data_IF_328732828619
#
_entry.id   IF_328732828619
#
_cell.length_a   1.000
_cell.length_b   1.000
_cell.length_c   1.000
_cell.angle_alpha   90.00
_cell.angle_beta   90.00
_cell.angle_gamma   90.00
#
_symmetry.space_group_name_H-M   'P 1'
#
loop_
_entity.id
_entity.type
_entity.pdbx_description
1 polymer ?
#
# COMPACT_ATOMS: atom_id res chain seq x y z
N UNK A 1 4.00 -21.84 9.01
CA UNK A 1 4.10 -22.16 7.68
C UNK A 1 5.58 -23.38 7.45
N UNK A 2 5.67 -24.15 6.19
CA UNK A 2 6.53 -24.76 6.47
C UNK A 2 8.58 -24.29 6.69
N UNK A 3 8.45 -22.86 6.39
CA UNK A 3 9.27 -21.87 6.54
C UNK A 3 9.89 -21.47 7.94
N UNK A 4 8.42 -21.37 8.67
CA UNK A 4 8.26 -20.96 10.12
C UNK A 4 9.25 -21.86 11.32
N UNK A 5 8.76 -23.16 10.37
CA UNK A 5 9.50 -24.71 11.25
C UNK A 5 11.10 -25.16 10.75
N UNK A 6 11.59 -24.33 10.00
CA UNK A 6 12.56 -24.20 9.91
C UNK A 6 13.90 -23.01 10.62
N UNK A 7 13.09 -21.79 11.07
CA UNK A 7 13.42 -20.77 11.81
C UNK A 7 13.82 -21.41 13.15
N UNK A 8 12.19 -22.00 13.71
CA UNK A 8 12.57 -22.94 14.83
C UNK A 8 13.56 -23.91 15.64
N UNK A 9 13.40 -24.62 14.53
CA UNK A 9 14.63 -25.57 14.10
C UNK A 9 15.87 -25.27 14.54
N UNK A 10 16.27 -24.09 13.86
CA UNK A 10 17.67 -23.39 13.72
C UNK A 10 17.91 -22.99 15.11
N UNK A 11 16.80 -22.24 15.96
CA UNK A 11 16.88 -21.46 17.04
C UNK A 11 16.86 -22.86 18.44
N UNK A 12 16.51 -23.78 17.71
CA UNK A 12 16.31 -24.90 19.02
C UNK A 12 17.76 -25.74 18.49
N UNK A 13 18.65 -26.04 17.60
CA UNK A 13 19.58 -26.16 17.09
C UNK A 13 20.67 -25.25 18.10
N UNK A 14 20.34 -24.35 18.37
CA UNK A 14 21.75 -23.40 18.74
C UNK A 14 21.97 -22.57 18.21
N UNK A 15 21.94 -22.43 16.69
CA UNK A 15 22.42 -21.95 15.70
C UNK A 15 21.87 -20.43 16.19
N UNK A 16 23.00 -19.53 16.43
CA UNK A 16 22.92 -18.53 16.85
C UNK A 16 23.97 -17.38 16.24
N UNK A 17 23.54 -16.13 15.93
CA UNK A 17 25.08 -15.33 15.04
C UNK A 17 24.38 -14.50 14.21
N UNK A 18 25.00 -13.86 13.70
CA UNK A 18 24.43 -12.48 12.53
C UNK A 18 23.96 -13.33 11.98
N UNK A 19 23.90 -14.16 10.97
CA UNK A 19 23.33 -14.91 9.81
C UNK A 19 21.86 -15.16 10.27
N UNK A 20 21.99 -15.96 11.41
CA UNK A 20 20.33 -16.06 11.67
C UNK A 20 19.56 -15.51 12.35
N UNK A 21 20.33 -13.98 13.20
CA UNK A 21 19.19 -12.84 13.29
C UNK A 21 19.03 -12.13 11.70
N UNK A 22 19.99 -11.96 10.69
CA UNK A 22 19.50 -11.15 9.19
C UNK A 22 18.47 -11.96 9.07
N UNK A 23 18.21 -13.58 8.74
CA UNK A 23 17.25 -14.57 8.29
C UNK A 23 15.88 -14.16 9.00
N UNK A 24 16.04 -14.02 10.23
CA UNK A 24 14.68 -13.81 11.23
C UNK A 24 14.69 -12.32 10.91
N UNK A 25 14.95 -11.50 10.46
CA UNK A 25 14.77 -10.06 10.20
C UNK A 25 14.20 -10.26 8.93
N UNK A 26 14.66 -10.74 8.02
CA UNK A 26 14.62 -10.66 6.50
C UNK A 26 13.21 -11.54 6.54
N UNK A 27 12.77 -12.43 7.34
CA UNK A 27 11.42 -12.93 7.23
C UNK A 27 10.41 -12.45 7.82
N UNK A 28 11.07 -11.87 9.14
CA UNK A 28 9.86 -10.92 9.48
C UNK A 28 9.10 -9.70 8.58
N UNK A 29 10.22 -9.27 7.93
CA UNK A 29 9.71 -8.03 6.93
C UNK A 29 9.23 -8.77 5.94
N UNK A 30 9.57 -9.73 5.31
CA UNK A 30 8.96 -10.70 4.23
C UNK A 30 7.36 -10.70 4.94
N UNK A 31 7.17 -11.09 5.83
CA UNK A 31 5.77 -11.61 6.72
C UNK A 31 4.39 -10.55 6.46
N UNK A 32 5.19 -8.76 6.82
CA UNK A 32 4.58 -7.49 6.42
C UNK A 32 4.25 -7.40 5.28
N UNK A 33 5.67 -7.27 4.63
CA UNK A 33 5.89 -7.12 2.99
C UNK A 33 4.21 -7.92 1.60
N UNK A 34 4.49 -9.26 1.88
CA UNK A 34 4.10 -10.16 1.29
C UNK A 34 1.91 -9.93 1.28
N UNK A 35 1.47 -9.75 2.40
CA UNK A 35 0.02 -9.11 2.40
C UNK A 35 -0.34 -8.04 1.79
N UNK A 36 0.89 -7.23 2.50
CA UNK A 36 0.34 -5.31 1.67
C UNK A 36 0.36 -5.72 0.12
N UNK A 37 1.67 -6.19 -0.83
CA UNK A 37 1.97 -6.22 -2.17
C UNK A 37 0.59 -6.86 -2.46
N UNK A 38 0.10 -7.96 -2.16
CA UNK A 38 -0.89 -8.76 -2.54
C UNK A 38 -2.10 -7.63 -2.71
N UNK A 39 -2.64 -7.38 -1.78
CA UNK A 39 -3.78 -6.82 -1.55
C UNK A 39 -3.75 -4.78 -2.40
N UNK A 40 -1.92 -4.71 -2.36
CA UNK A 40 -2.15 -3.36 -3.52
C UNK A 40 -1.73 -3.76 -4.88
N UNK A 41 -1.62 -4.92 -5.37
CA UNK A 41 -1.86 -5.49 -6.73
C UNK A 41 -3.58 -5.56 -7.11
N UNK A 42 -4.36 -5.83 -5.93
CA UNK A 42 -5.61 -6.38 -5.93
C UNK A 42 -6.24 -4.97 -6.10
N UNK A 43 -5.66 -4.40 -5.16
CA UNK A 43 -6.82 -3.06 -5.08
C UNK A 43 -6.30 -2.28 -7.16
N UNK A 44 -5.40 -2.05 -6.88
CA UNK A 44 -5.24 -1.23 -8.29
C UNK A 44 -5.57 -2.23 -9.38
N UNK A 45 -5.99 -3.20 -9.47
CA UNK A 45 -6.62 -4.37 -10.55
C UNK A 45 -7.84 -4.06 -10.45
N UNK A 46 -8.68 -3.91 -9.18
CA UNK A 46 -10.11 -3.32 -8.89
C UNK A 46 -10.19 -1.71 -9.36
N UNK A 47 -9.22 -1.24 -9.43
CA UNK A 47 -9.58 0.37 -9.47
C UNK A 47 -10.27 0.98 -7.89
N UNK A 48 -10.22 0.16 -6.91
CA UNK A 48 -11.05 0.60 -5.82
C UNK A 48 -10.05 1.98 -5.28
N UNK A 49 -10.44 3.14 -5.23
CA UNK A 49 -10.25 4.21 -4.70
C UNK A 49 -9.86 3.96 -2.74
N UNK A 50 -10.43 3.44 -2.23
CA UNK A 50 -10.93 3.01 -0.60
C UNK A 50 -9.70 2.07 -0.55
N UNK A 51 -9.68 1.02 -1.20
CA UNK A 51 -8.51 -0.30 -1.17
C UNK A 51 -7.10 0.20 -1.49
N UNK A 52 -7.16 1.29 -2.25
CA UNK A 52 -5.62 1.92 -2.74
C UNK A 52 -5.08 2.73 -1.51
N UNK A 53 -6.12 3.34 -0.98
CA UNK A 53 -5.93 4.44 -0.01
C UNK A 53 -5.52 3.60 1.26
N UNK A 54 -6.18 2.83 1.55
CA UNK A 54 -6.08 1.99 3.19
C UNK A 54 -4.89 0.78 2.70
N UNK A 55 -5.32 0.60 1.49
CA UNK A 55 -3.29 -0.47 1.50
C UNK A 55 -2.28 0.50 1.50
N UNK A 56 -2.38 1.74 0.62
CA UNK A 56 -1.18 3.00 0.76
C UNK A 56 -1.06 3.29 2.08
N UNK A 57 -2.46 3.71 3.06
CA UNK A 57 -1.69 4.22 4.57
C UNK A 57 -0.80 2.53 5.59
N UNK A 58 -1.74 1.60 5.45
CA UNK A 58 -0.73 0.19 5.64
C UNK A 58 0.73 0.18 5.33
N UNK A 59 0.75 0.52 4.26
CA UNK A 59 2.36 0.35 3.83
C UNK A 59 3.63 1.36 4.16
N UNK A 60 2.31 2.74 4.59
CA UNK A 60 3.50 3.68 5.17
C UNK A 60 3.48 3.65 6.41
N UNK A 61 2.14 3.41 7.09
CA UNK A 61 2.60 2.31 8.55
C UNK A 61 3.85 1.52 8.67
N UNK A 62 3.83 0.69 7.58
CA UNK A 62 5.09 -0.18 7.99
C UNK A 62 6.48 0.57 7.32
N UNK A 63 6.44 1.46 6.95
CA UNK A 63 7.25 2.39 6.66
C UNK A 63 7.90 1.97 5.13
N UNK A 64 7.09 1.28 3.98
CA UNK A 64 7.40 0.90 3.13
C UNK A 64 6.73 2.41 2.13
N UNK A 65 6.99 3.15 2.44
CA UNK A 65 6.32 4.30 1.66
C UNK A 65 7.28 4.74 0.88
N UNK A 66 9.05 4.76 1.07
CA UNK A 66 10.05 4.82 0.03
C UNK A 66 10.37 3.07 -0.43
N UNK A 67 10.61 3.42 -2.16
CA UNK A 67 11.17 2.30 -2.98
C UNK A 67 12.33 1.06 -2.27
N UNK A 68 13.21 2.12 -1.67
CA UNK A 68 14.30 1.30 -1.00
C UNK A 68 13.76 0.25 0.54
N UNK A 69 12.80 0.56 0.56
CA UNK A 69 12.18 0.00 1.90
C UNK A 69 11.98 -1.44 1.59
N UNK A 70 11.37 -1.89 0.52
CA UNK A 70 11.13 -3.08 0.02
C UNK A 70 12.17 -4.05 -0.34
N UNK A 71 11.90 -5.50 0.25
CA UNK A 71 12.77 -6.43 -0.39
C UNK A 71 12.61 -7.16 -1.67
N UNK A 72 11.32 -6.84 -1.77
CA UNK A 72 11.11 -7.51 -3.07
C UNK A 72 11.24 -6.19 -4.32
N UNK A 73 11.85 -6.80 -5.50
CA UNK A 73 12.33 -6.17 -6.37
C UNK A 73 11.13 -5.33 -6.99
N UNK A 74 9.82 -5.50 -7.07
CA UNK A 74 8.91 -5.18 -7.46
C UNK A 74 8.20 -3.34 -6.40
N UNK A 75 8.62 -3.67 -5.36
CA UNK A 75 8.36 -2.32 -4.42
C UNK A 75 8.39 -1.45 -5.12
N UNK A 76 9.36 -0.48 -5.55
CA UNK A 76 9.47 0.45 -6.04
C UNK A 76 8.30 0.60 -7.39
N UNK A 77 7.77 -0.33 -7.92
CA UNK A 77 6.80 -0.02 -9.50
C UNK A 77 5.84 -0.38 -8.64
N UNK A 78 5.47 -0.80 -7.07
CA UNK A 78 3.96 -0.55 -6.57
C UNK A 78 3.83 0.58 -5.64
N UNK A 79 4.75 1.68 -5.02
CA UNK A 79 4.53 2.45 -4.72
C UNK A 79 4.78 3.55 -5.79
N UNK A 80 5.31 3.41 -7.06
CA UNK A 80 4.81 5.04 -8.41
C UNK A 80 3.36 4.51 -8.85
N UNK A 81 3.17 3.58 -8.91
CA UNK A 81 1.71 2.79 -9.30
C UNK A 81 0.72 3.70 -8.50
N UNK A 82 0.90 3.41 -7.20
CA UNK A 82 0.18 3.56 -6.47
C UNK A 82 -0.05 5.50 -5.95
N UNK A 83 1.10 5.77 -5.98
CA UNK A 83 1.48 7.18 -6.05
C UNK A 83 0.55 7.73 -7.64
N UNK A 84 0.69 7.26 -8.37
CA UNK A 84 -0.08 7.88 -9.54
C UNK A 84 -1.31 7.37 -9.14
N UNK A 85 -1.96 6.60 -8.88
CA UNK A 85 -3.33 5.93 -9.01
C UNK A 85 -4.49 7.31 -7.85
N UNK A 86 -3.15 7.33 -6.62
CA UNK A 86 -3.91 8.09 -5.61
C UNK A 86 -3.88 9.50 -6.07
N UNK A 87 -3.02 10.12 -7.31
CA UNK A 87 -2.47 11.70 -7.91
C UNK A 87 -4.04 11.34 -8.88
N UNK A 88 -4.29 10.39 -9.42
CA UNK A 88 -5.76 10.65 -10.25
C UNK A 88 -7.10 10.55 -9.54
N UNK A 89 -6.95 9.98 -8.46
CA UNK A 89 -8.36 9.97 -7.99
C UNK A 89 -8.28 11.12 -7.04
N UNK A 90 -7.58 11.91 -6.64
CA UNK A 90 -7.70 13.23 -6.29
C UNK A 90 -7.79 14.04 -7.24
N UNK A 91 -7.47 13.84 -8.67
CA UNK A 91 -7.87 14.91 -9.66
C UNK A 91 -9.80 15.00 -9.87
N UNK A 92 -9.75 13.43 -10.05
CA UNK A 92 -11.15 13.32 -10.72
C UNK A 92 -12.16 13.49 -9.55
N UNK A 93 -11.88 13.73 -8.00
CA UNK A 93 -12.54 13.85 -7.16
C UNK A 93 -13.05 15.57 -6.91
N UNK A 94 -11.56 16.00 -7.42
CA UNK A 94 -11.87 17.50 -7.29
C UNK A 94 -12.55 18.06 -8.55
N UNK A 95 -12.38 17.49 -9.63
CA UNK A 95 -12.82 17.58 -10.68
C UNK A 95 -14.76 17.87 -10.62
N UNK A 96 -14.90 16.38 -9.78
CA UNK A 96 -16.47 16.34 -9.33
C UNK A 96 -16.86 17.50 -8.71
N UNK A 97 -16.09 17.72 -7.41
CA UNK A 97 -16.74 18.75 -6.62
C UNK A 97 -16.89 19.92 -6.99
N UNK A 98 -16.14 20.57 -7.85
CA UNK A 98 -16.40 21.68 -9.06
C UNK A 98 -17.70 21.51 -10.07
N UNK A 99 -17.36 20.41 -10.35
CA UNK A 99 -19.20 20.10 -11.60
C UNK A 99 -20.77 20.74 -10.35
N UNK A 100 -20.05 19.76 -9.37
CA UNK A 100 -21.22 19.84 -8.52
C UNK A 100 -21.87 21.06 -7.97
N UNK A 101 -20.19 21.60 -7.28
CA UNK A 101 -20.54 23.60 -6.78
C UNK A 101 -21.08 24.44 -7.93
N UNK A 102 -20.61 24.03 -9.36
CA UNK A 102 -21.74 24.86 -10.54
C UNK A 102 -22.80 24.17 -10.46
N UNK A 103 -23.37 23.01 -10.58
CA UNK A 103 -24.84 22.63 -10.43
C UNK A 103 -25.71 23.24 -9.14
N UNK A 104 -25.02 23.51 -8.15
CA UNK A 104 -25.86 24.16 -7.15
C UNK A 104 -25.77 25.48 -7.09
N UNK A 105 -24.43 26.21 -7.59
CA UNK A 105 -24.46 27.53 -8.03
C UNK A 105 -25.70 27.90 -8.94
N UNK A 106 -26.02 26.86 -10.43
CA UNK A 106 -27.02 27.32 -11.37
C UNK A 106 -28.66 27.27 -10.74
N UNK A 107 -28.65 26.31 -9.77
CA UNK A 107 -30.01 25.92 -9.25
C UNK A 107 -30.17 27.22 -8.25
N UNK A 108 -29.15 28.04 -7.49
CA UNK A 108 -30.07 28.44 -6.74
C UNK A 108 -30.04 29.99 -7.85
N UNK A 109 -29.45 30.29 -8.70
CA UNK A 109 -29.34 31.57 -9.44
C UNK A 109 -31.01 31.10 -10.10
N UNK A 110 -31.37 30.07 -10.31
CA UNK A 110 -32.75 30.18 -11.24
C UNK A 110 -33.73 29.53 -10.13
N UNK A 111 -33.78 30.02 -9.03
CA UNK A 111 -34.68 30.62 -7.85
C UNK A 111 -34.61 31.65 -7.30
N UNK A 112 -34.04 32.69 -8.06
CA UNK A 112 -33.70 33.76 -7.68
C UNK A 112 -34.85 35.01 -8.86
N UNK A 113 -34.46 34.38 -9.54
CA UNK A 113 -36.08 34.65 -11.19
C UNK A 113 -37.12 34.62 -10.79
#
# INVERSE_FOLDING_TARGET
GARDGLLVQAAALGMTGEVVEALKARHSALNVQLPLRRRLRASAARCDAGEIQSAFAAAKDAGLDQPGAWLLPDGPRLCALLARLLGGLTQVAAAAEADAAAARAAADARVKE
#
